data_IF_465016334895
#
_entry.id   IF_465016334895
#
_cell.length_a   1.000
_cell.length_b   1.000
_cell.length_c   1.000
_cell.angle_alpha   90.00
_cell.angle_beta   90.00
_cell.angle_gamma   90.00
#
_symmetry.space_group_name_H-M   'P 1'
#
loop_
_entity.id
_entity.type
_entity.pdbx_description
1 polymer ?
#
# COMPACT_ATOMS: atom_id res chain seq x y z
N UNK A 1 -4.92 -1.66 -8.41
CA UNK A 1 -4.19 -0.59 -7.32
C UNK A 1 -5.08 0.36 -6.17
N UNK A 2 -4.79 0.19 -5.21
CA UNK A 2 -5.94 0.77 -4.31
C UNK A 2 -6.13 2.50 -4.48
N UNK A 3 -7.64 3.22 -4.61
CA UNK A 3 -7.52 4.18 -5.69
C UNK A 3 -7.38 5.57 -4.01
N UNK A 4 -8.10 5.02 -3.07
CA UNK A 4 -7.72 5.74 -1.72
C UNK A 4 -6.20 6.09 -1.34
N UNK A 5 -5.94 5.28 -1.29
CA UNK A 5 -4.73 5.21 -0.80
C UNK A 5 -3.68 5.77 -2.34
N UNK A 6 -3.51 5.26 -3.24
CA UNK A 6 -3.11 6.46 -4.07
C UNK A 6 -3.61 7.75 -4.34
N UNK A 7 -4.53 8.31 -4.02
CA UNK A 7 -4.94 10.03 -3.47
C UNK A 7 -4.07 10.49 -2.63
N UNK A 8 -4.52 9.52 -1.23
CA UNK A 8 -3.40 10.22 -0.38
C UNK A 8 -1.36 10.70 -0.63
N UNK A 9 -1.41 9.32 -1.04
CA UNK A 9 0.03 9.50 -1.50
C UNK A 9 0.21 10.37 -2.72
N UNK A 10 -0.41 10.88 -4.02
CA UNK A 10 -0.59 11.90 -4.59
C UNK A 10 -0.59 13.32 -4.07
N UNK A 11 -1.30 13.31 -2.78
CA UNK A 11 -1.30 15.11 -2.24
C UNK A 11 -0.61 14.87 -1.48
N UNK A 12 0.16 13.97 -0.25
CA UNK A 12 1.24 14.06 0.30
C UNK A 12 2.49 14.55 -0.32
N UNK A 13 2.75 14.15 -1.82
CA UNK A 13 3.95 14.88 -2.85
C UNK A 13 3.52 16.69 -3.05
N UNK A 14 2.40 16.74 -2.90
CA UNK A 14 1.75 18.50 -3.87
C UNK A 14 1.75 19.25 -2.87
N UNK A 15 1.11 18.72 -1.21
CA UNK A 15 0.82 20.04 -0.37
C UNK A 15 1.76 20.28 0.26
N UNK A 16 1.48 21.51 0.89
CA UNK A 16 2.54 22.00 1.83
C UNK A 16 2.47 20.44 3.27
N UNK A 17 3.54 19.97 4.21
CA UNK A 17 3.45 19.21 4.98
C UNK A 17 2.42 19.01 6.16
N UNK A 18 2.52 20.14 6.85
CA UNK A 18 1.28 20.83 7.76
C UNK A 18 -0.04 20.66 7.39
N UNK A 19 -0.24 20.92 5.97
CA UNK A 19 -1.70 21.20 5.36
C UNK A 19 -1.86 19.52 4.88
N UNK A 20 -1.11 18.78 4.50
CA UNK A 20 -0.98 17.27 4.33
C UNK A 20 -1.29 16.64 5.64
N UNK A 21 -1.08 16.43 6.00
CA UNK A 21 -0.87 16.42 7.47
C UNK A 21 -2.46 16.39 8.43
N UNK A 22 -3.03 17.57 7.90
CA UNK A 22 -4.56 18.10 8.65
C UNK A 22 -4.99 17.30 7.56
N UNK A 23 -5.07 17.44 6.17
CA UNK A 23 -5.69 16.59 4.84
C UNK A 23 -6.02 15.06 5.59
N UNK A 24 -5.22 14.47 5.54
CA UNK A 24 -5.11 13.32 5.95
C UNK A 24 -5.64 12.61 7.24
N UNK A 25 -5.75 13.16 8.43
CA UNK A 25 -6.35 12.95 9.40
C UNK A 25 -7.96 13.13 9.03
N UNK A 26 -8.19 14.04 8.36
CA UNK A 26 -9.40 14.09 7.87
C UNK A 26 -9.96 13.22 7.00
N UNK A 27 -9.13 13.08 6.02
CA UNK A 27 -9.79 11.97 5.12
C UNK A 27 -10.02 10.50 4.95
N UNK A 28 -8.94 10.26 6.17
CA UNK A 28 -9.40 8.34 7.30
C UNK A 28 -8.54 8.81 8.53
N UNK A 29 -10.10 8.92 8.88
CA UNK A 29 -9.95 9.21 10.33
C UNK A 29 -9.50 8.40 11.30
N UNK A 30 -10.19 7.66 11.01
CA UNK A 30 -10.31 6.36 12.01
C UNK A 30 -8.87 5.40 11.49
N UNK A 31 -7.77 5.35 11.29
CA UNK A 31 -6.47 4.85 10.79
C UNK A 31 -6.27 4.00 12.16
N UNK A 32 -6.55 4.51 13.52
CA UNK A 32 -5.29 4.02 14.49
C UNK A 32 -6.49 2.90 15.20
N UNK A 33 -7.62 2.51 14.60
CA UNK A 33 -8.55 1.39 14.95
C UNK A 33 -8.59 0.48 13.74
N UNK A 34 -7.78 0.98 12.92
CA UNK A 34 -7.23 -0.15 11.54
C UNK A 34 -9.01 -0.13 10.85
N UNK A 35 -9.78 1.17 10.64
CA UNK A 35 -10.89 1.11 9.80
C UNK A 35 -10.59 2.49 8.49
N UNK A 36 -10.85 2.35 7.45
CA UNK A 36 -12.03 1.11 6.80
C UNK A 36 -10.95 -0.27 6.95
N UNK A 37 -11.67 -1.12 7.87
CA UNK A 37 -10.63 -3.25 7.76
C UNK A 37 -10.37 -3.16 6.03
N UNK A 38 -11.50 -2.73 5.35
CA UNK A 38 -10.50 -3.56 3.79
C UNK A 38 -9.04 -2.89 3.77
N UNK A 39 -9.05 -1.94 4.38
CA UNK A 39 -7.37 -1.60 3.66
C UNK A 39 -6.48 -2.08 4.55
N UNK A 40 -6.85 -2.65 5.60
CA UNK A 40 -5.62 -3.36 6.97
C UNK A 40 -6.09 -5.12 6.27
N UNK A 41 -6.57 -4.93 5.82
CA UNK A 41 -7.04 -6.47 5.45
C UNK A 41 -6.27 -6.71 3.73
N UNK A 42 -5.37 -7.72 3.88
CA UNK A 42 -4.73 -8.23 2.58
C UNK A 42 -5.10 -9.18 1.70
N UNK A 43 -5.37 -8.59 0.58
CA UNK A 43 -6.64 -9.53 0.06
C UNK A 43 -5.78 -10.74 -0.55
N UNK A 44 -6.77 -12.42 -0.70
CA UNK A 44 -6.04 -13.14 -1.35
C UNK A 44 -6.49 -13.47 -2.68
N UNK A 45 -5.51 -14.08 -3.27
CA UNK A 45 -5.64 -14.47 -5.09
C UNK A 45 -6.10 -16.32 -4.89
N UNK A 46 -7.17 -16.34 -4.95
CA UNK A 46 -7.97 -17.55 -5.04
C UNK A 46 -7.66 -18.66 -6.34
N UNK A 47 -7.40 -17.83 -7.58
CA UNK A 47 -6.50 -18.57 -8.65
C UNK A 47 -5.68 -17.53 -9.62
N UNK A 48 -4.37 -17.93 -9.21
CA UNK A 48 -3.33 -17.43 -9.71
C UNK A 48 -3.16 -17.51 -11.54
N UNK A 49 -3.92 -18.34 -11.98
CA UNK A 49 -4.06 -18.36 -13.77
C UNK A 49 -5.08 -17.52 -14.39
N UNK A 50 -5.56 -17.32 -13.38
CA UNK A 50 -6.78 -16.35 -13.99
C UNK A 50 -5.87 -14.73 -13.56
N UNK A 51 -5.44 -14.43 -15.33
CA UNK A 51 -5.32 -12.77 -15.33
C UNK A 51 -6.04 -11.62 -14.75
N UNK A 52 -7.39 -12.01 -14.65
CA UNK A 52 -7.71 -10.57 -13.70
C UNK A 52 -7.93 -11.00 -11.76
N UNK A 53 -7.71 -11.94 -11.68
CA UNK A 53 -7.09 -12.25 -10.43
C UNK A 53 -6.07 -12.08 -9.70
N UNK A 54 -5.36 -12.32 -10.37
CA UNK A 54 -3.91 -12.25 -10.21
C UNK A 54 -3.93 -10.65 -9.97
N UNK A 55 -4.20 -9.80 -10.91
CA UNK A 55 -3.89 -8.27 -10.32
C UNK A 55 -3.97 -7.77 -8.53
N UNK A 56 -4.78 -8.68 -7.91
CA UNK A 56 -5.01 -8.62 -6.46
C UNK A 56 -3.72 -8.50 -5.75
N UNK A 57 -2.70 -9.51 -6.20
CA UNK A 57 -1.10 -8.90 -5.85
C UNK A 57 -0.69 -7.64 -5.67
N UNK A 58 -1.05 -6.99 -7.46
CA UNK A 58 -0.31 -6.06 -7.43
C UNK A 58 -1.63 -4.44 -6.61
N UNK A 59 -2.58 -5.18 -6.30
CA UNK A 59 -3.38 -4.61 -4.94
C UNK A 59 -2.18 -4.44 -3.77
N UNK A 60 -2.58 -5.43 -3.35
CA UNK A 60 -1.86 -5.84 -1.95
C UNK A 60 0.00 -4.98 -2.08
N UNK A 61 0.72 -5.29 -3.11
CA UNK A 61 1.55 -4.23 -3.21
C UNK A 61 1.66 -3.15 -3.51
N UNK A 62 0.34 -2.09 -4.23
CA UNK A 62 0.21 -1.10 -3.89
C UNK A 62 -0.12 -0.82 -2.32
N UNK A 63 -0.86 -1.37 -1.38
CA UNK A 63 -1.26 -0.97 -0.35
C UNK A 63 0.33 -0.81 0.81
N UNK A 64 0.74 -1.74 0.19
CA UNK A 64 2.68 -2.16 1.27
C UNK A 64 3.26 -0.59 0.74
N UNK A 65 3.29 -0.81 -0.42
CA UNK A 65 4.12 0.99 -1.10
C UNK A 65 3.08 2.11 -0.01
N UNK A 66 2.04 2.66 -0.65
CA UNK A 66 1.24 3.63 0.05
C UNK A 66 1.59 3.57 1.52
N UNK A 67 1.17 2.72 2.29
CA UNK A 67 1.45 2.36 3.96
C UNK A 67 2.55 3.61 4.23
N UNK A 68 3.89 2.19 3.63
CA UNK A 68 5.58 2.68 3.66
C UNK A 68 4.97 4.37 3.48
N UNK A 69 5.20 4.90 2.40
CA UNK A 69 4.87 6.41 2.60
C UNK A 69 4.42 7.25 3.55
N UNK A 70 2.86 7.13 3.20
CA UNK A 70 2.20 7.78 4.51
C UNK A 70 2.23 7.47 5.72
N UNK A 71 2.86 6.82 5.95
CA UNK A 71 3.30 6.57 7.18
C UNK A 71 4.49 7.91 7.91
N UNK A 72 5.03 7.96 7.26
CA UNK A 72 6.00 9.52 7.25
C UNK A 72 5.49 10.52 7.72
N UNK A 73 4.04 10.52 7.55
CA UNK A 73 3.02 11.75 8.19
C UNK A 73 2.12 11.79 9.54
N UNK A 74 2.70 10.24 10.20
CA UNK A 74 1.88 9.80 11.28
C UNK A 74 2.90 10.01 12.63
N UNK A 75 2.54 10.09 13.51
CA UNK A 75 3.28 10.38 14.71
C UNK A 75 3.46 8.40 15.09
N UNK A 76 4.53 8.26 15.76
CA UNK A 76 5.10 7.04 15.84
C UNK A 76 4.05 5.70 16.56
N UNK A 77 3.18 5.95 16.93
CA UNK A 77 2.67 4.74 17.27
C UNK A 77 1.21 4.61 15.62
N UNK A 78 1.09 5.05 15.20
CA UNK A 78 -0.09 5.40 13.68
C UNK A 78 1.35 4.77 13.02
N UNK A 79 2.47 5.16 12.66
CA UNK A 79 3.82 5.22 12.13
C UNK A 79 3.88 3.27 12.12
N UNK A 80 4.29 3.14 13.37
CA UNK A 80 4.43 1.64 13.49
C UNK A 80 3.52 0.64 12.94
N UNK A 81 2.14 0.99 13.32
CA UNK A 81 0.82 0.22 12.46
C UNK A 81 0.59 0.15 11.49
N UNK A 82 1.31 1.21 10.56
CA UNK A 82 0.72 1.16 9.21
C UNK A 82 2.28 0.23 8.83
N UNK A 83 3.18 0.85 9.13
CA UNK A 83 4.27 -0.05 8.77
C UNK A 83 4.26 -1.50 9.09
N UNK A 84 3.77 -2.09 10.20
CA UNK A 84 3.60 -3.39 10.08
C UNK A 84 2.46 -4.02 8.71
N UNK A 85 1.22 -3.07 8.70
CA UNK A 85 0.22 -3.79 7.74
C UNK A 85 0.87 -3.02 6.57
N UNK A 86 2.08 -2.49 5.91
CA UNK A 86 2.66 -2.54 4.74
C UNK A 86 3.39 -3.94 4.52
N UNK A 87 3.87 -4.37 5.45
CA UNK A 87 4.44 -5.95 5.61
C UNK A 87 3.82 -6.99 5.59
N UNK A 88 2.35 -7.07 6.13
CA UNK A 88 1.96 -8.18 5.69
C UNK A 88 1.37 -7.89 4.41
N UNK A 89 0.78 -6.64 3.89
CA UNK A 89 0.11 -6.69 2.86
C UNK A 89 1.48 -7.20 1.50
N UNK A 90 2.56 -6.72 1.88
CA UNK A 90 3.87 -7.25 0.87
C UNK A 90 4.57 -8.34 1.03
N UNK A 91 4.31 -9.09 2.26
CA UNK A 91 4.75 -10.59 2.27
C UNK A 91 3.93 -11.48 1.79
N UNK A 92 1.91 -11.08 1.61
CA UNK A 92 1.07 -11.81 0.86
C UNK A 92 1.04 -11.88 -0.30
N UNK A 93 1.89 -10.78 -1.38
CA UNK A 93 2.30 -10.62 -2.51
C UNK A 93 3.25 -11.13 -2.90
N UNK A 94 4.36 -10.97 -2.31
CA UNK A 94 5.77 -11.50 -2.75
C UNK A 94 5.98 -12.83 -3.40
N UNK A 95 5.52 -13.52 -2.10
CA UNK A 95 5.59 -15.15 -2.07
C UNK A 95 5.14 -15.42 -3.18
N UNK A 96 4.76 -15.14 -4.56
CA UNK A 96 4.04 -15.63 -5.81
C UNK A 96 4.24 -14.83 -7.04
N UNK A 97 6.15 -13.55 -6.80
CA UNK A 97 5.74 -12.67 -8.38
C UNK A 97 6.53 -13.42 -9.07
N UNK A 98 6.82 -14.85 -8.90
CA UNK A 98 7.67 -15.75 -9.66
C UNK A 98 6.77 -16.60 -10.41
N UNK A 99 5.55 -17.03 -10.00
CA UNK A 99 4.83 -17.72 -10.73
C UNK A 99 4.40 -17.54 -11.89
N UNK A 100 4.71 -16.63 -12.88
CA UNK A 100 3.47 -16.37 -13.89
C UNK A 100 4.34 -15.03 -14.62
N UNK A 101 4.36 -15.47 -16.10
CA UNK A 101 4.84 -14.39 -16.99
C UNK A 101 3.94 -13.38 -17.30
N UNK A 102 3.05 -13.54 -16.82
CA UNK A 102 1.22 -12.17 -17.03
C UNK A 102 1.36 -11.88 -15.76
N UNK A 103 2.40 -12.18 -15.04
CA UNK A 103 2.06 -11.12 -13.80
C UNK A 103 3.40 -10.17 -13.51
N UNK A 104 4.30 -10.71 -13.68
CA UNK A 104 5.49 -10.28 -13.63
C UNK A 104 6.55 -9.31 -14.10
N UNK A 105 5.73 -8.92 -14.98
CA UNK A 105 5.99 -8.17 -15.78
C UNK A 105 5.60 -6.55 -15.76
N UNK A 106 4.46 -6.58 -14.66
CA UNK A 106 4.01 -5.51 -14.41
C UNK A 106 3.88 -5.45 -12.67
N UNK A 107 4.31 -6.52 -12.14
CA UNK A 107 3.88 -6.56 -10.43
C UNK A 107 5.38 -6.19 -10.00
N UNK A 108 6.56 -6.42 -11.11
CA UNK A 108 8.23 -6.31 -10.82
C UNK A 108 8.70 -4.37 -10.52
N UNK A 109 7.79 -3.27 -11.29
CA UNK A 109 7.44 -2.10 -10.89
C UNK A 109 6.95 -1.96 -9.41
N UNK A 110 5.76 -2.32 -9.23
CA UNK A 110 5.39 -2.53 -7.76
C UNK A 110 6.41 -2.90 -6.90
N UNK A 111 6.97 -3.93 -6.90
CA UNK A 111 7.84 -4.87 -5.79
C UNK A 111 9.00 -3.62 -5.79
N UNK A 112 9.43 -3.10 -6.69
CA UNK A 112 10.47 -2.38 -6.59
C UNK A 112 10.49 -1.13 -5.97
N UNK A 113 8.98 -0.67 -6.00
CA UNK A 113 8.42 0.55 -5.41
C UNK A 113 8.30 0.64 -3.82
N UNK A 114 7.62 -0.92 -3.70
CA UNK A 114 7.51 -1.07 -2.60
C UNK A 114 8.77 -1.59 -1.74
N UNK A 115 9.90 -2.23 -1.98
CA UNK A 115 10.87 -2.36 -1.66
C UNK A 115 11.85 -1.72 -0.91
N UNK A 116 11.89 -0.58 -2.15
CA UNK A 116 13.23 0.95 -1.81
C UNK A 116 12.24 1.98 -1.73
N UNK A 117 12.17 3.11 -0.98
CA UNK A 117 11.94 4.11 -0.63
C UNK A 117 13.04 4.72 0.35
N UNK A 118 14.47 5.02 -0.27
CA UNK A 118 15.29 6.22 0.69
C UNK A 118 15.47 7.33 -0.44
N UNK A 119 13.67 7.52 -1.01
CA UNK A 119 13.61 8.41 -2.28
C UNK A 119 12.89 9.47 -1.31
N UNK A 120 13.43 10.83 -0.97
CA UNK A 120 12.59 11.75 -0.25
C UNK A 120 12.87 11.75 1.61
#
# INVERSE_FOLDING_TARGET
LSPVLMEAVLLSAVLPKNDFVKFFKAYLPNLETKEPATLFTPVSVSDRSDGKIAHLDGLNLSRAWCFKILSNFCDENLKILLRNNATEHFDKAIAHIEDDYLGSHWLGSFALLAMDVDIL
#
